data_IF_466260587949
#
_entry.id   IF_466260587949
#
_cell.length_a   1.000
_cell.length_b   1.000
_cell.length_c   1.000
_cell.angle_alpha   90.00
_cell.angle_beta   90.00
_cell.angle_gamma   90.00
#
_symmetry.space_group_name_H-M   'P 1'
#
loop_
_entity.id
_entity.type
_entity.pdbx_description
1 polymer ?
#
# COMPACT_ATOMS: atom_id res chain seq x y z
N UNK A 1 -8.03 5.20 -15.19
CA UNK A 1 -9.57 4.44 -14.46
C UNK A 1 -9.01 2.70 -14.16
N UNK A 2 -8.82 2.17 -15.11
CA UNK A 2 -8.78 0.77 -14.28
C UNK A 2 -7.75 0.32 -13.81
N UNK A 3 -6.74 0.81 -14.14
CA UNK A 3 -5.56 0.73 -13.36
C UNK A 3 -5.68 1.36 -11.57
N UNK A 4 -6.06 2.40 -11.95
CA UNK A 4 -6.47 3.16 -10.06
C UNK A 4 -7.28 1.98 -9.74
N UNK A 5 -8.60 1.90 -10.42
CA UNK A 5 -9.06 0.85 -9.04
C UNK A 5 -8.48 -0.51 -9.12
N UNK A 6 -7.94 -0.89 -9.98
CA UNK A 6 -7.21 -2.57 -9.96
C UNK A 6 -5.91 -2.12 -8.42
N UNK A 7 -5.27 -1.12 -8.57
CA UNK A 7 -4.47 -0.92 -7.15
C UNK A 7 -5.81 -0.78 -5.87
N UNK A 8 -6.64 0.45 -6.04
CA UNK A 8 -7.50 0.12 -4.84
C UNK A 8 -7.75 -0.74 -4.10
N UNK A 9 -8.37 -1.62 -5.00
CA UNK A 9 -9.08 -3.36 -4.97
C UNK A 9 -7.56 -4.06 -4.08
N UNK A 10 -6.78 -3.73 -4.49
CA UNK A 10 -5.73 -4.51 -3.82
C UNK A 10 -5.09 -3.71 -2.86
N UNK A 11 -5.13 -3.00 -2.48
CA UNK A 11 -5.07 -2.25 -1.15
C UNK A 11 -6.08 -2.43 -0.25
N UNK A 12 -7.43 -2.39 -0.73
CA UNK A 12 -8.04 -2.73 0.08
C UNK A 12 -8.06 -4.50 0.41
N UNK A 13 -7.85 -5.29 -0.10
CA UNK A 13 -7.68 -7.00 0.11
C UNK A 13 -6.60 -6.94 0.88
N UNK A 14 -5.21 -6.29 0.29
CA UNK A 14 -4.75 -6.22 1.39
C UNK A 14 -4.64 -5.76 3.01
N UNK A 15 -5.10 -5.22 3.36
CA UNK A 15 -5.43 -4.57 4.33
C UNK A 15 -6.84 -5.95 4.98
N UNK A 16 -7.54 -6.29 4.18
CA UNK A 16 -8.55 -7.67 5.02
C UNK A 16 -7.38 -8.76 5.18
N UNK A 17 -6.73 -9.06 4.62
CA UNK A 17 -5.68 -10.16 4.39
C UNK A 17 -4.55 -10.06 5.83
N UNK A 18 -4.44 -8.50 5.66
CA UNK A 18 -3.43 -7.87 7.16
C UNK A 18 -4.14 -8.00 8.50
N UNK A 19 -5.54 -7.56 8.27
CA UNK A 19 -6.44 -8.13 9.73
C UNK A 19 -6.30 -9.27 10.02
N UNK A 20 -6.68 -10.39 9.08
CA UNK A 20 -7.27 -11.41 9.06
C UNK A 20 -6.22 -12.11 10.05
N UNK A 21 -4.91 -11.95 9.35
CA UNK A 21 -3.57 -12.48 9.78
C UNK A 21 -2.94 -11.91 11.20
N UNK A 22 -2.88 -10.80 11.32
CA UNK A 22 -2.87 -10.61 12.74
C UNK A 22 -3.79 -10.96 13.62
N UNK A 23 -5.07 -11.01 13.68
CA UNK A 23 -6.22 -11.53 14.35
C UNK A 23 -6.19 -12.50 14.63
N UNK A 24 -5.45 -14.20 13.72
CA UNK A 24 -5.47 -15.26 13.91
C UNK A 24 -3.84 -14.99 14.47
N UNK A 25 -3.03 -14.20 14.47
CA UNK A 25 -1.58 -14.45 15.03
C UNK A 25 -1.50 -14.21 16.32
N UNK A 26 -2.70 -13.31 16.71
CA UNK A 26 -2.94 -12.80 18.20
C UNK A 26 -3.45 -13.92 18.97
N UNK A 27 -3.97 -14.83 18.32
CA UNK A 27 -4.84 -16.27 18.98
C UNK A 27 -3.69 -16.94 19.99
N UNK A 28 -4.00 -17.17 21.68
CA UNK A 28 -3.10 -17.85 22.80
C UNK A 28 -2.39 -19.61 22.19
N UNK A 29 -1.62 -19.65 22.36
CA UNK A 29 -1.30 -21.21 21.76
C UNK A 29 -2.69 -22.04 22.55
N UNK A 30 -2.22 -23.21 21.38
CA UNK A 30 -3.78 -24.48 21.59
C UNK A 30 -3.10 -25.46 21.58
N UNK A 31 -3.95 -26.86 21.79
CA UNK A 31 -2.96 -28.40 21.29
C UNK A 31 -2.87 -28.52 20.29
N UNK A 32 -3.46 -27.57 18.83
CA UNK A 32 -2.53 -28.18 18.05
C UNK A 32 -1.73 -27.11 17.23
N UNK A 33 -1.54 -26.25 17.88
CA UNK A 33 -0.55 -25.38 18.14
C UNK A 33 0.42 -24.67 18.86
N UNK A 34 1.20 -25.54 19.71
CA UNK A 34 1.76 -25.38 20.86
C UNK A 34 2.94 -24.13 20.32
N UNK A 35 3.10 -24.28 19.09
CA UNK A 35 4.28 -22.99 18.81
C UNK A 35 3.79 -21.39 18.78
N UNK A 36 2.24 -21.65 19.15
CA UNK A 36 1.37 -20.67 18.83
C UNK A 36 0.97 -19.86 17.27
N UNK A 37 0.10 -18.83 17.07
CA UNK A 37 0.00 -18.85 15.77
C UNK A 37 0.79 -17.59 14.75
N UNK A 38 2.12 -17.06 15.65
CA UNK A 38 2.69 -15.95 14.82
C UNK A 38 2.83 -16.33 13.59
N UNK A 39 3.06 -17.51 13.00
CA UNK A 39 3.18 -17.82 11.44
C UNK A 39 2.45 -17.47 10.81
N UNK A 40 1.06 -17.86 11.07
CA UNK A 40 -0.26 -17.07 10.20
C UNK A 40 0.06 -15.38 10.10
N UNK A 41 0.92 -14.52 10.53
CA UNK A 41 1.05 -13.30 10.29
C UNK A 41 2.34 -13.71 9.38
N UNK A 42 3.04 -14.37 9.25
CA UNK A 42 4.25 -14.60 8.34
C UNK A 42 3.56 -14.78 7.15
N UNK A 43 2.58 -15.55 7.07
CA UNK A 43 2.13 -15.98 5.48
C UNK A 43 0.64 -15.58 4.86
N UNK A 44 0.14 -14.26 6.00
CA UNK A 44 -0.61 -13.53 5.30
C UNK A 44 0.02 -11.98 4.69
N UNK A 45 1.36 -11.94 5.74
CA UNK A 45 2.46 -11.14 4.77
C UNK A 45 3.38 -11.56 3.43
N UNK A 46 3.25 -13.05 3.15
CA UNK A 46 3.93 -13.29 2.05
C UNK A 46 2.77 -13.12 1.08
N UNK A 47 1.40 -13.77 1.11
CA UNK A 47 0.63 -13.66 0.29
C UNK A 47 0.26 -11.88 -0.28
N UNK A 48 0.89 -10.80 1.14
CA UNK A 48 0.16 -9.90 0.84
C UNK A 48 1.53 -9.14 -0.34
N UNK A 49 2.40 -9.52 -0.21
CA UNK A 49 4.12 -9.22 -0.99
C UNK A 49 3.86 -10.14 -2.53
N UNK A 50 3.05 -11.19 -2.25
CA UNK A 50 3.20 -11.80 -4.06
C UNK A 50 1.74 -10.75 -4.71
N UNK A 51 0.33 -10.31 -3.95
CA UNK A 51 -0.46 -9.32 -4.75
C UNK A 51 0.79 -8.18 -4.90
N UNK A 52 1.28 -7.36 -3.95
CA UNK A 52 2.11 -5.73 -4.46
C UNK A 52 3.41 -6.28 -5.61
N UNK A 53 3.73 -7.60 -5.64
CA UNK A 53 5.03 -7.89 -6.72
C UNK A 53 3.89 -8.05 -7.89
N UNK A 54 2.57 -8.74 -8.35
CA UNK A 54 1.58 -8.52 -9.41
C UNK A 54 0.73 -7.33 -9.78
N UNK A 55 0.99 -6.52 -8.61
CA UNK A 55 0.23 -5.27 -9.15
C UNK A 55 1.99 -4.46 -9.90
N UNK A 56 2.61 -4.47 -8.62
CA UNK A 56 3.97 -3.54 -9.49
C UNK A 56 4.27 -4.09 -11.23
N UNK A 57 4.73 -5.26 -10.71
CA UNK A 57 4.58 -6.11 -12.56
C UNK A 57 3.83 -5.43 -13.95
N UNK A 58 2.18 -4.95 -13.52
CA UNK A 58 1.32 -4.15 -14.30
C UNK A 58 1.66 -2.51 -13.99
N UNK A 59 2.00 -2.50 -13.31
CA UNK A 59 2.18 -1.03 -13.28
C UNK A 59 3.73 -0.41 -14.06
N UNK A 60 4.77 -1.12 -14.03
CA UNK A 60 5.54 -0.62 -14.65
C UNK A 60 5.21 -1.29 -16.56
N UNK A 61 4.34 -2.12 -16.86
CA UNK A 61 3.98 -2.44 -17.92
C UNK A 61 2.84 -1.44 -18.45
N UNK A 62 2.27 -1.17 -17.70
CA UNK A 62 1.58 0.72 -17.96
C UNK A 62 2.40 1.55 -17.90
N UNK A 63 3.53 1.89 -17.05
CA UNK A 63 4.27 3.08 -17.23
C UNK A 63 5.29 3.08 -18.76
N UNK A 64 5.32 1.77 -19.14
CA UNK A 64 6.03 1.48 -20.08
C UNK A 64 5.42 1.89 -21.71
N UNK A 65 4.05 1.49 -21.78
CA UNK A 65 3.14 1.61 -22.48
C UNK A 65 3.03 3.36 -22.87
N UNK A 66 2.77 3.98 -21.70
CA UNK A 66 2.64 5.49 -21.25
C UNK A 66 3.73 6.15 -22.40
N UNK A 67 4.97 5.31 -21.62
CA UNK A 67 5.92 5.99 -22.09
C UNK A 67 6.20 5.93 -24.01
N UNK A 68 5.15 4.86 -24.05
CA UNK A 68 5.60 4.65 -25.87
C UNK A 68 4.42 5.47 -26.63
N UNK A 69 3.27 5.41 -25.82
CA UNK A 69 2.36 6.56 -26.16
C UNK A 69 1.87 7.42 -25.29
N UNK A 70 2.63 8.57 -25.13
CA UNK A 70 2.21 9.66 -24.09
C UNK A 70 0.94 10.38 -24.33
N UNK A 71 -0.06 10.18 -22.81
CA UNK A 71 -1.38 10.69 -22.92
C UNK A 71 -1.07 11.99 -21.90
N UNK A 72 -1.83 13.23 -22.37
CA UNK A 72 -1.67 13.98 -22.20
C UNK A 72 -2.35 14.46 -20.56
N UNK A 73 -2.09 14.57 -19.77
CA UNK A 73 -3.16 14.47 -18.34
C UNK A 73 -3.99 15.81 -18.94
N UNK A 74 -5.49 15.68 -18.64
CA UNK A 74 -6.24 16.90 -18.03
C UNK A 74 -5.58 17.20 -16.33
N UNK A 75 -4.84 18.20 -15.93
CA UNK A 75 -4.60 18.69 -14.98
C UNK A 75 -5.36 19.45 -14.74
N UNK A 76 -6.74 19.10 -13.68
CA UNK A 76 -7.60 19.98 -13.03
C UNK A 76 -7.19 20.54 -11.60
N UNK A 77 -7.89 21.30 -11.24
CA UNK A 77 -7.18 21.93 -9.62
C UNK A 77 -7.96 20.94 -8.68
N UNK A 78 -9.02 20.16 -9.06
CA UNK A 78 -9.58 19.33 -8.20
C UNK A 78 -8.74 18.17 -8.07
N UNK A 79 -7.99 17.82 -9.45
CA UNK A 79 -6.62 16.71 -9.27
C UNK A 79 -5.66 17.03 -8.14
N UNK A 80 -5.34 18.50 -8.45
CA UNK A 80 -4.43 18.83 -7.03
C UNK A 80 -4.91 18.94 -6.00
N UNK A 81 -5.40 18.95 -5.34
CA UNK A 81 -6.41 19.31 -4.29
C UNK A 81 -6.69 17.57 -3.71
N UNK A 82 -7.47 16.54 -4.16
CA UNK A 82 -7.46 15.64 -4.21
C UNK A 82 -6.33 14.53 -4.01
N UNK A 83 -4.81 15.02 -4.89
CA UNK A 83 -3.65 14.64 -4.26
C UNK A 83 -3.04 14.94 -3.14
N UNK A 84 -2.99 16.36 -3.02
CA UNK A 84 -2.66 16.65 -1.68
C UNK A 84 -3.31 16.31 -0.05
N UNK A 85 -4.52 15.99 -0.32
CA UNK A 85 -5.45 15.41 0.56
C UNK A 85 -5.01 14.10 1.03
N UNK A 86 -5.06 13.62 -0.17
CA UNK A 86 -4.56 11.91 -0.27
C UNK A 86 -2.83 11.86 0.32
N UNK A 87 -1.60 13.17 -0.15
CA UNK A 87 -0.49 12.82 0.39
C UNK A 87 -0.77 12.93 2.16
N UNK A 88 -1.47 14.07 2.78
CA UNK A 88 -1.42 14.34 4.30
C UNK A 88 -2.23 13.27 4.44
N UNK A 89 -3.41 12.04 4.42
CA UNK A 89 -3.74 11.24 4.96
C UNK A 89 -2.90 10.23 4.46
N UNK A 90 -2.09 9.46 3.76
CA UNK A 90 -1.12 9.24 3.78
C UNK A 90 -0.06 8.97 4.72
N UNK A 91 0.62 10.44 5.04
CA UNK A 91 1.85 10.76 5.88
C UNK A 91 1.00 10.71 7.79
N UNK A 92 -0.37 10.43 7.72
CA UNK A 92 -0.72 10.37 8.95
C UNK A 92 -1.46 8.58 9.36
N UNK A 93 -1.81 8.19 8.13
CA UNK A 93 -1.63 6.50 8.05
C UNK A 93 -0.88 5.77 8.34
N UNK A 94 0.53 6.13 7.28
CA UNK A 94 1.81 5.24 7.54
C UNK A 94 2.75 5.60 8.95
N UNK A 95 2.57 6.69 9.34
CA UNK A 95 2.52 7.50 10.82
C UNK A 95 1.96 6.59 12.02
N UNK A 96 0.68 6.34 12.04
CA UNK A 96 0.03 5.72 13.07
C UNK A 96 0.39 4.08 12.38
N UNK A 97 0.50 3.52 11.56
CA UNK A 97 1.08 2.00 11.14
C UNK A 97 2.35 1.23 11.73
N UNK A 98 3.20 2.35 11.63
CA UNK A 98 4.58 2.33 11.80
C UNK A 98 4.45 1.91 13.48
N UNK A 99 4.29 3.14 13.95
CA UNK A 99 3.97 3.40 15.22
C UNK A 99 3.37 2.17 15.96
N UNK A 100 2.28 1.50 15.57
CA UNK A 100 1.39 0.70 15.76
C UNK A 100 2.09 -0.97 15.75
N UNK A 101 2.97 -0.76 14.45
CA UNK A 101 3.35 -1.88 13.97
C UNK A 101 4.20 -2.73 14.98
N UNK A 102 5.19 -1.61 15.39
CA UNK A 102 6.35 -1.40 16.43
C UNK A 102 5.97 -1.67 17.95
N UNK A 103 4.35 -1.44 18.17
CA UNK A 103 4.17 -1.54 19.55
C UNK A 103 3.82 -3.00 19.81
N UNK A 104 2.93 -3.71 18.93
CA UNK A 104 2.27 -5.10 18.60
C UNK A 104 3.95 -5.73 17.88
N UNK A 105 5.00 -5.35 17.54
CA UNK A 105 5.89 -6.63 16.75
C UNK A 105 5.27 -7.10 16.00
N UNK A 106 4.31 -6.24 14.66
CA UNK A 106 3.65 -7.33 13.82
C UNK A 106 4.22 -6.56 12.36
N UNK A 107 5.37 -7.30 11.89
CA UNK A 107 6.14 -6.94 10.27
C UNK A 107 5.08 -6.44 9.49
N UNK A 108 3.54 -7.39 9.48
CA UNK A 108 2.64 -6.66 8.25
C UNK A 108 2.82 -5.24 8.65
N UNK A 109 2.37 -4.31 9.63
CA UNK A 109 1.82 -3.27 9.94
C UNK A 109 2.97 -2.58 9.34
N UNK A 110 3.88 -2.96 9.93
CA UNK A 110 5.87 -2.55 9.26
C UNK A 110 5.61 -2.10 8.09
N UNK A 111 5.53 -3.36 7.74
CA UNK A 111 5.83 -3.25 5.97
C UNK A 111 5.09 -2.41 5.30
N UNK A 112 3.84 -2.51 5.47
CA UNK A 112 2.25 -1.85 5.05
C UNK A 112 2.77 0.21 5.32
N UNK A 113 3.33 0.20 6.57
CA UNK A 113 3.42 1.30 6.46
C UNK A 113 4.75 1.81 5.63
N UNK A 114 5.93 0.86 5.17
CA UNK A 114 7.03 1.79 4.18
C UNK A 114 6.29 1.23 3.11
N UNK A 115 5.23 0.82 2.58
CA UNK A 115 4.42 0.75 1.07
C UNK A 115 4.17 2.35 0.96
N UNK A 116 3.10 2.36 2.53
CA UNK A 116 2.49 3.86 2.08
C UNK A 116 3.37 5.20 2.11
N UNK A 117 4.72 4.64 2.67
CA UNK A 117 5.61 5.96 2.73
C UNK A 117 6.28 6.28 1.04
N UNK A 118 6.44 4.79 0.31
CA UNK A 118 6.48 5.46 -1.17
C UNK A 118 5.77 5.54 -1.98
N UNK A 119 4.59 5.18 -1.43
CA UNK A 119 3.30 6.00 -2.44
C UNK A 119 3.32 7.84 -2.00
N UNK A 120 3.84 8.19 -0.82
CA UNK A 120 4.08 9.62 -0.26
C UNK A 120 4.89 10.35 -1.63
N UNK A 121 5.99 9.18 -1.47
CA UNK A 121 6.84 10.22 -2.43
C UNK A 121 6.62 10.17 -3.92
N UNK A 122 6.26 8.87 -4.00
CA UNK A 122 5.37 8.77 -5.74
C UNK A 122 4.30 10.14 -6.08
N UNK A 123 3.43 10.20 -4.85
CA UNK A 123 2.51 11.39 -4.75
C UNK A 123 3.21 12.62 -4.94
N UNK A 124 4.02 12.86 -4.31
CA UNK A 124 4.96 14.26 -3.85
C UNK A 124 6.11 14.39 -5.47
N UNK A 125 6.70 13.49 -5.78
CA UNK A 125 7.33 13.60 -7.71
C UNK A 125 5.93 13.85 -8.31
N UNK A 126 4.93 13.43 -8.64
CA UNK A 126 3.38 13.53 -9.35
C UNK A 126 3.53 14.83 -9.40
N UNK A 127 3.03 15.37 -7.83
CA UNK A 127 2.77 16.77 -7.57
C UNK A 127 4.08 18.44 -8.16
N UNK A 128 5.10 17.61 -7.60
CA UNK A 128 6.42 18.37 -8.30
C UNK A 128 6.07 18.55 -10.03
N UNK A 129 5.74 17.89 -10.84
CA UNK A 129 5.61 17.25 -12.22
C UNK A 129 4.55 18.27 -12.81
N UNK A 130 3.25 17.73 -12.08
CA UNK A 130 2.24 18.89 -12.39
C UNK A 130 2.42 20.50 -12.08
N UNK A 131 3.13 21.06 -11.08
CA UNK A 131 3.69 22.22 -10.92
C UNK A 131 4.56 22.69 -11.53
N UNK A 132 5.42 21.53 -12.23
CA UNK A 132 6.53 22.36 -13.52
C UNK A 132 5.89 22.10 -14.93
N UNK A 133 5.08 21.59 -14.91
CA UNK A 133 4.19 21.64 -16.45
C UNK A 133 3.17 22.70 -16.64
N UNK A 134 2.76 23.53 -15.32
CA UNK A 134 1.96 24.74 -15.78
C UNK A 134 2.42 26.15 -15.99
#
# INVERSE_FOLDING_TARGET
>A
MTADGFHSLTDGSSNIIGIIGIGFALKPKDEDHPYGHKKFETLAGLGIAMMLFFVSINIIKEAFSKFLHPITPSITVESIIALVITVIVNIFVSTYEYRKGKALTSDILVADSMHTRSDIFVSIGVLITLIGLR
#
